data_IF_828421909647
#
_entry.id   IF_828421909647
#
_cell.length_a   1.000
_cell.length_b   1.000
_cell.length_c   1.000
_cell.angle_alpha   90.00
_cell.angle_beta   90.00
_cell.angle_gamma   90.00
#
_symmetry.space_group_name_H-M   'P 1'
#
loop_
_entity.id
_entity.type
_entity.pdbx_description
1 polymer ?
#
# COMPACT_ATOMS: atom_id res chain seq x y z
N UNK A 1 89.34 38.25 57.00
CA UNK A 1 89.34 36.82 56.76
C UNK A 1 89.11 35.97 57.10
N UNK A 2 88.88 35.44 58.34
CA UNK A 2 88.03 34.39 58.58
C UNK A 2 86.53 33.84 58.69
N UNK A 3 85.86 35.46 58.08
CA UNK A 3 84.47 35.85 58.01
C UNK A 3 84.27 35.72 56.57
N UNK A 4 85.41 35.20 55.90
CA UNK A 4 84.80 35.38 54.58
C UNK A 4 85.25 33.56 53.91
N UNK A 5 85.77 32.79 54.42
CA UNK A 5 86.31 31.60 54.68
C UNK A 5 84.86 30.64 54.97
N UNK A 6 84.56 31.21 56.37
CA UNK A 6 83.14 30.35 56.79
C UNK A 6 82.00 30.83 56.08
N UNK A 7 81.45 32.01 55.66
CA UNK A 7 80.49 31.96 54.60
C UNK A 7 80.69 31.62 53.12
N UNK A 8 81.77 31.18 52.97
CA UNK A 8 82.00 30.02 51.32
C UNK A 8 81.87 28.56 51.81
N UNK A 9 82.29 28.26 53.38
CA UNK A 9 81.50 26.84 53.45
C UNK A 9 80.20 26.83 53.84
N UNK A 10 79.45 27.45 54.03
CA UNK A 10 78.26 27.78 54.78
C UNK A 10 77.06 27.87 52.60
N UNK A 11 78.39 28.31 52.24
CA UNK A 11 77.33 28.30 50.65
C UNK A 11 77.62 27.30 49.70
N UNK A 12 78.81 26.57 50.17
CA UNK A 12 79.14 25.71 49.53
C UNK A 12 78.14 24.08 49.98
N UNK A 13 77.80 24.03 51.45
CA UNK A 13 77.00 22.94 51.97
C UNK A 13 75.63 23.60 51.31
N UNK A 14 75.19 24.65 51.45
CA UNK A 14 73.63 24.97 51.25
C UNK A 14 73.88 24.15 49.54
N UNK A 15 74.71 24.87 48.39
CA UNK A 15 75.14 24.29 47.49
C UNK A 15 74.56 22.27 47.24
N UNK A 16 75.41 21.78 47.90
CA UNK A 16 75.39 20.42 47.76
C UNK A 16 74.17 19.97 48.77
N UNK A 17 73.54 20.01 49.38
CA UNK A 17 71.93 19.95 49.47
C UNK A 17 70.78 20.35 48.79
N UNK A 18 71.08 21.28 47.61
CA UNK A 18 70.32 21.42 45.97
C UNK A 18 70.39 19.93 45.34
N UNK A 19 71.05 19.50 45.31
CA UNK A 19 71.90 18.41 44.47
C UNK A 19 71.21 17.00 44.69
N UNK A 20 70.57 16.78 45.74
CA UNK A 20 70.24 15.34 46.76
C UNK A 20 69.06 14.80 46.18
N UNK A 21 67.93 15.76 45.41
CA UNK A 21 66.84 15.77 44.72
C UNK A 21 67.40 14.38 43.49
N UNK A 22 67.73 13.47 43.34
CA UNK A 22 67.64 12.52 42.67
C UNK A 22 65.94 12.35 42.33
N UNK A 23 65.69 12.33 40.22
CA UNK A 23 64.15 12.52 40.21
C UNK A 23 64.26 10.68 40.21
N UNK A 24 63.52 10.43 41.08
CA UNK A 24 62.46 9.20 41.17
C UNK A 24 62.04 8.76 40.12
N UNK A 25 62.18 7.98 39.43
CA UNK A 25 61.86 7.08 37.77
C UNK A 25 60.49 6.60 37.89
N UNK A 26 59.66 7.49 37.14
CA UNK A 26 58.06 7.67 37.84
C UNK A 26 57.86 5.89 36.99
N UNK A 27 57.42 4.78 38.01
CA UNK A 27 57.06 3.42 37.01
C UNK A 27 56.39 3.83 35.82
N UNK A 28 56.97 2.96 34.92
CA UNK A 28 56.46 2.84 33.45
C UNK A 28 55.32 2.26 33.61
N UNK A 29 54.07 2.94 33.17
CA UNK A 29 52.42 2.43 32.93
C UNK A 29 52.62 0.91 32.67
N UNK A 30 52.53 0.00 33.40
CA UNK A 30 52.01 -1.03 32.84
C UNK A 30 50.97 -1.12 31.76
N UNK A 31 51.31 -2.01 30.60
CA UNK A 31 50.67 -1.80 28.97
C UNK A 31 49.93 -3.14 29.65
N UNK A 32 48.38 -2.31 29.86
CA UNK A 32 47.49 -3.40 30.34
C UNK A 32 47.00 -3.97 28.49
N UNK A 33 46.71 -5.04 28.12
CA UNK A 33 46.94 -5.51 27.07
C UNK A 33 45.59 -5.17 26.75
N UNK A 34 44.80 -4.31 25.80
CA UNK A 34 43.25 -4.09 25.75
C UNK A 34 42.90 -5.41 25.27
N UNK A 35 41.80 -5.26 25.88
CA UNK A 35 40.44 -6.96 26.40
C UNK A 35 40.43 -6.95 25.09
N UNK A 36 40.32 -7.97 24.69
CA UNK A 36 39.98 -7.90 23.29
C UNK A 36 38.26 -7.67 23.35
N UNK A 37 37.86 -6.42 22.55
CA UNK A 37 36.63 -5.70 22.83
C UNK A 37 35.60 -6.69 21.97
N UNK A 38 34.54 -7.61 22.37
CA UNK A 38 33.53 -8.76 21.45
C UNK A 38 33.29 -7.95 20.47
N UNK A 39 33.34 -8.58 19.43
CA UNK A 39 33.11 -7.93 18.55
C UNK A 39 31.70 -7.68 18.12
N UNK A 40 31.17 -6.88 17.64
CA UNK A 40 29.77 -6.50 18.30
C UNK A 40 29.09 -7.79 17.28
N UNK A 41 28.34 -8.38 17.87
CA UNK A 41 27.06 -9.52 17.58
C UNK A 41 26.75 -9.13 15.88
N UNK A 42 26.91 -9.25 14.86
CA UNK A 42 26.27 -8.56 13.84
C UNK A 42 24.92 -9.32 14.41
N UNK A 43 23.76 -8.50 14.72
CA UNK A 43 22.40 -9.27 14.55
C UNK A 43 21.86 -9.96 13.42
N UNK A 44 21.72 -10.74 13.62
CA UNK A 44 20.82 -11.63 12.63
C UNK A 44 19.65 -11.34 11.93
N UNK A 45 19.92 -10.75 10.99
CA UNK A 45 18.63 -10.06 10.26
C UNK A 45 16.92 -11.17 10.51
N UNK A 46 16.34 -10.82 11.02
CA UNK A 46 15.16 -11.24 11.19
C UNK A 46 14.64 -11.88 10.00
N UNK A 47 13.89 -13.46 9.38
CA UNK A 47 13.38 -13.78 8.51
C UNK A 47 12.93 -13.16 7.59
N UNK A 48 12.70 -12.77 6.50
CA UNK A 48 11.61 -12.13 5.46
C UNK A 48 10.08 -12.51 6.45
N UNK A 49 9.20 -11.58 5.94
CA UNK A 49 7.61 -11.85 5.95
C UNK A 49 7.40 -12.44 4.69
N UNK A 50 5.85 -13.16 5.11
CA UNK A 50 5.79 -13.86 3.40
C UNK A 50 4.41 -13.69 3.60
N UNK A 51 3.74 -12.99 2.29
CA UNK A 51 2.25 -12.30 2.19
C UNK A 51 2.01 -13.16 0.79
N UNK A 52 1.10 -13.84 1.38
CA UNK A 52 0.18 -14.62 0.25
C UNK A 52 -0.79 -13.74 -0.50
N UNK A 53 -1.50 -13.62 -2.07
CA UNK A 53 -2.56 -12.96 -2.57
C UNK A 53 -3.19 -14.06 -3.06
N UNK A 54 -4.86 -14.22 -2.64
CA UNK A 54 -5.43 -14.86 -3.11
C UNK A 54 -5.65 -14.59 -4.70
N UNK A 55 -6.38 -15.93 -5.68
CA UNK A 55 -6.48 -15.82 -7.04
C UNK A 55 -7.50 -14.55 -7.00
N UNK A 56 -8.21 -14.02 -6.65
CA UNK A 56 -9.23 -13.25 -6.43
C UNK A 56 -8.93 -11.84 -6.62
N UNK A 57 -7.79 -11.75 -5.87
CA UNK A 57 -6.79 -10.48 -5.63
C UNK A 57 -5.50 -10.09 -6.40
N UNK A 58 -5.32 -11.74 -7.17
CA UNK A 58 -4.10 -11.56 -8.25
C UNK A 58 -3.78 -10.20 -9.36
N UNK A 59 -3.20 -9.36 -9.38
CA UNK A 59 -2.90 -8.69 -10.69
C UNK A 59 -3.92 -7.25 -10.26
N UNK A 60 -4.61 -7.18 -9.14
CA UNK A 60 -5.33 -6.21 -9.25
C UNK A 60 -4.98 -5.13 -7.80
N UNK A 61 -3.81 -5.60 -7.11
CA UNK A 61 -2.92 -4.56 -6.47
C UNK A 61 -2.21 -3.84 -7.30
N UNK A 62 -2.40 -2.18 -7.04
CA UNK A 62 -1.43 -1.42 -7.91
C UNK A 62 -0.21 -1.69 -7.73
N UNK A 63 0.49 -1.51 -8.90
CA UNK A 63 1.92 -1.43 -9.15
C UNK A 63 2.93 -1.08 -7.63
N UNK A 64 2.83 0.17 -7.73
CA UNK A 64 3.31 1.26 -6.93
C UNK A 64 2.89 0.28 -5.44
N UNK A 65 2.11 0.07 -4.67
CA UNK A 65 1.82 -0.66 -3.51
C UNK A 65 2.11 -1.67 -3.34
N UNK A 66 2.11 -2.72 -4.74
CA UNK A 66 2.84 -3.93 -4.26
C UNK A 66 3.83 -3.55 -4.23
N UNK A 67 5.17 -2.56 -4.54
CA UNK A 67 6.46 -2.56 -4.44
C UNK A 67 6.55 -2.32 -3.20
N UNK A 68 5.33 -1.32 -2.46
CA UNK A 68 5.67 -1.35 -0.94
C UNK A 68 5.23 -2.48 -0.14
N UNK A 69 4.12 -3.29 -0.69
CA UNK A 69 3.98 -4.48 0.39
C UNK A 69 5.63 -5.41 0.36
N UNK A 70 6.34 -5.53 -1.09
CA UNK A 70 7.33 -5.91 -1.73
C UNK A 70 8.32 -5.17 -0.54
N UNK A 71 8.90 -4.08 -0.51
CA UNK A 71 9.97 -3.76 0.76
C UNK A 71 9.21 -4.35 2.68
N UNK A 72 8.41 -4.76 2.57
CA UNK A 72 8.29 -5.63 3.62
C UNK A 72 7.85 -6.91 3.85
N UNK A 73 7.39 -7.43 3.02
CA UNK A 73 7.41 -9.25 3.06
C UNK A 73 7.58 -9.75 1.42
N UNK A 74 8.11 -11.31 1.50
CA UNK A 74 8.12 -11.88 0.17
C UNK A 74 6.42 -12.25 -0.13
N UNK A 75 6.13 -11.41 -1.62
CA UNK A 75 4.81 -11.70 -1.74
C UNK A 75 4.52 -13.22 -2.98
N UNK A 76 3.78 -13.95 -2.66
CA UNK A 76 3.71 -14.82 -3.03
C UNK A 76 2.20 -14.92 -3.69
N UNK A 77 1.88 -15.81 -4.43
CA UNK A 77 0.47 -16.09 -5.11
C UNK A 77 -0.48 -17.36 -4.59
N UNK A 78 -1.20 -17.52 -4.06
CA UNK A 78 -1.74 -18.86 -3.32
C UNK A 78 -2.83 -19.52 -4.45
N UNK A 79 -2.10 -20.92 -4.35
CA UNK A 79 -2.66 -21.65 -5.29
C UNK A 79 -4.27 -22.11 -4.88
N UNK A 80 -4.55 -22.27 -6.13
CA UNK A 80 -6.24 -22.87 -6.27
C UNK A 80 -6.80 -23.88 -4.68
N UNK A 81 -5.72 -24.82 -4.64
CA UNK A 81 -6.05 -25.33 -3.53
C UNK A 81 -5.39 -25.42 -1.94
N UNK A 82 -5.14 -24.02 -2.42
CA UNK A 82 -5.10 -23.85 -0.48
C UNK A 82 -5.46 -23.73 0.05
N UNK A 83 -5.46 -24.40 0.99
CA UNK A 83 -7.03 -24.83 2.71
C UNK A 83 -6.38 -23.63 3.75
N UNK A 84 -6.91 -22.84 4.75
CA UNK A 84 -6.66 -21.94 5.28
C UNK A 84 -5.67 -22.54 6.32
N UNK A 85 -6.46 -23.53 6.71
CA UNK A 85 -4.74 -24.43 7.87
C UNK A 85 -3.51 -24.15 6.93
N UNK A 86 -3.20 -24.57 6.11
CA UNK A 86 -1.75 -24.59 5.40
C UNK A 86 -1.45 -23.13 5.30
N UNK A 87 -2.43 -22.73 4.61
CA UNK A 87 -2.12 -20.55 4.26
C UNK A 87 -1.74 -20.14 6.00
N UNK A 88 -2.59 -20.61 7.27
CA UNK A 88 -2.25 -19.81 8.18
C UNK A 88 -0.52 -20.47 9.06
N UNK A 89 -0.57 -21.42 8.46
CA UNK A 89 0.87 -22.17 8.81
C UNK A 89 2.66 -21.53 7.82
N UNK A 90 1.70 -20.92 6.78
CA UNK A 90 3.27 -20.78 5.98
C UNK A 90 3.05 -19.32 5.65
N UNK A 91 2.55 -18.26 5.80
CA UNK A 91 2.10 -17.25 5.57
C UNK A 91 1.72 -15.89 6.55
N UNK A 92 2.68 -15.08 6.95
CA UNK A 92 2.51 -14.13 8.35
C UNK A 92 1.17 -13.49 7.73
N UNK A 93 1.14 -12.72 6.27
CA UNK A 93 -0.33 -12.43 6.26
C UNK A 93 -1.10 -13.03 4.99
N UNK A 94 -2.55 -12.63 4.78
CA UNK A 94 -2.92 -13.67 3.67
C UNK A 94 -3.99 -12.51 3.19
N UNK A 95 -4.00 -11.98 2.04
CA UNK A 95 -5.15 -11.15 1.54
C UNK A 95 -5.90 -11.90 0.44
N UNK A 96 -7.50 -11.21 0.69
CA UNK A 96 -7.96 -11.48 -0.78
C UNK A 96 -9.10 -10.35 -0.60
N UNK A 97 -9.30 -9.80 -2.30
CA UNK A 97 -11.00 -9.21 -2.13
C UNK A 97 -12.08 -10.18 -1.72
N UNK A 98 -13.15 -9.28 -0.95
CA UNK A 98 -14.15 -9.86 -0.51
C UNK A 98 -13.91 -10.03 1.01
N UNK A 99 -15.33 -10.56 1.96
CA UNK A 99 -15.50 -10.67 3.13
C UNK A 99 -15.32 -12.10 3.10
N UNK A 100 -14.40 -12.09 4.17
CA UNK A 100 -14.11 -13.68 4.80
C UNK A 100 -14.50 -14.09 6.01
N UNK A 101 -14.99 -15.36 6.79
CA UNK A 101 -14.68 -15.78 7.71
C UNK A 101 -14.07 -15.55 8.35
N UNK A 102 -13.76 -15.18 9.83
CA UNK A 102 -12.63 -14.93 11.00
C UNK A 102 -11.52 -14.13 10.45
N UNK A 103 -11.70 -14.00 9.10
CA UNK A 103 -10.74 -12.56 8.52
C UNK A 103 -11.12 -11.14 8.93
N UNK A 104 -9.54 -10.42 9.13
CA UNK A 104 -10.24 -9.17 9.68
C UNK A 104 -10.62 -8.52 7.93
N UNK A 105 -10.98 -7.09 8.14
CA UNK A 105 -11.65 -6.39 6.84
C UNK A 105 -10.68 -5.34 6.99
N UNK A 106 -9.82 -4.81 5.96
CA UNK A 106 -9.46 -3.37 5.54
C UNK A 106 -10.61 -2.14 5.65
N UNK A 107 -9.87 -1.46 6.87
CA UNK A 107 -11.07 -0.02 6.89
C UNK A 107 -11.39 0.54 5.49
N UNK A 108 -10.81 0.37 4.61
CA UNK A 108 -10.96 0.92 3.02
C UNK A 108 -11.50 0.57 2.02
N UNK A 109 -12.66 0.50 1.62
CA UNK A 109 -13.39 -0.56 1.17
C UNK A 109 -13.16 0.32 -0.55
N UNK A 110 -13.04 -0.66 -1.86
CA UNK A 110 -12.77 -0.03 -3.14
C UNK A 110 -14.31 -0.10 -3.93
N UNK A 111 -14.29 1.22 -3.93
CA UNK A 111 -16.07 1.70 -5.24
C UNK A 111 -15.16 1.61 -6.49
N UNK A 112 -15.60 0.32 -6.81
CA UNK A 112 -15.57 0.51 -8.52
C UNK A 112 -16.39 1.06 -9.46
N UNK A 113 -15.77 1.98 -10.20
CA UNK A 113 -16.52 3.30 -10.70
C UNK A 113 -16.28 3.65 -12.20
N UNK A 114 -17.75 3.86 -13.00
CA UNK A 114 -17.08 4.28 -14.24
C UNK A 114 -17.27 5.85 -14.49
N UNK A 115 -16.49 6.85 -15.12
CA UNK A 115 -15.86 7.86 -15.05
C UNK A 115 -16.35 8.63 -16.61
N UNK A 116 -17.31 9.13 -16.94
CA UNK A 116 -17.39 9.57 -18.26
C UNK A 116 -17.53 10.82 -18.58
N UNK A 117 -16.58 11.62 -19.43
CA UNK A 117 -16.41 12.55 -19.97
C UNK A 117 -17.60 13.48 -20.98
N UNK A 118 -18.43 14.19 -20.51
CA UNK A 118 -19.24 14.90 -21.25
C UNK A 118 -18.84 16.17 -22.01
N UNK A 119 -17.27 16.79 -21.76
CA UNK A 119 -17.05 17.10 -22.95
C UNK A 119 -16.45 16.48 -24.35
N UNK A 120 -16.88 15.30 -24.41
CA UNK A 120 -16.51 14.61 -25.92
C UNK A 120 -17.87 14.02 -26.34
N UNK A 121 -17.61 14.32 -27.86
CA UNK A 121 -19.01 13.83 -28.10
C UNK A 121 -18.73 12.26 -28.15
N UNK A 122 -19.91 11.38 -28.55
CA UNK A 122 -21.20 11.78 -28.16
C UNK A 122 -21.73 11.44 -26.64
N UNK A 123 -21.05 11.95 -25.40
CA UNK A 123 -21.03 11.63 -24.05
C UNK A 123 -21.93 13.30 -23.88
N UNK A 124 -21.58 14.03 -24.30
CA UNK A 124 -22.53 15.47 -24.28
C UNK A 124 -23.96 15.18 -24.49
N UNK A 125 -24.39 13.98 -24.72
CA UNK A 125 -25.90 13.89 -24.82
C UNK A 125 -26.13 12.57 -23.69
N UNK A 126 -27.00 13.52 -22.74
CA UNK A 126 -27.61 12.35 -21.81
C UNK A 126 -28.28 11.03 -22.09
N UNK A 127 -28.62 11.10 -23.51
CA UNK A 127 -29.32 9.75 -23.77
C UNK A 127 -28.19 8.33 -23.96
N UNK A 128 -27.34 9.09 -24.03
CA UNK A 128 -26.15 8.45 -24.41
C UNK A 128 -25.32 7.68 -23.13
N UNK A 129 -25.19 8.91 -22.19
CA UNK A 129 -24.84 8.41 -20.74
C UNK A 129 -26.21 7.27 -20.14
N UNK A 130 -27.27 7.67 -20.27
CA UNK A 130 -28.31 6.66 -19.91
C UNK A 130 -28.20 5.28 -20.36
N UNK A 131 -27.90 5.04 -21.73
CA UNK A 131 -27.83 4.22 -22.54
C UNK A 131 -26.47 3.20 -21.73
N UNK A 132 -25.26 3.89 -21.69
CA UNK A 132 -24.28 3.51 -20.93
C UNK A 132 -24.35 2.89 -19.56
N UNK A 133 -25.30 3.71 -18.50
CA UNK A 133 -25.55 3.30 -17.17
C UNK A 133 -26.45 1.88 -17.58
N UNK A 134 -27.79 1.84 -17.86
CA UNK A 134 -28.32 0.45 -18.36
C UNK A 134 -28.14 0.05 -19.07
N UNK A 135 -27.01 0.04 -19.89
CA UNK A 135 -26.01 -1.68 -20.38
C UNK A 135 -25.25 -2.10 -19.44
N UNK A 136 -25.05 -1.38 -17.91
CA UNK A 136 -24.09 -2.17 -17.13
C UNK A 136 -25.43 -2.95 -16.16
N UNK A 137 -25.46 -3.97 -16.32
CA UNK A 137 -26.29 -5.32 -15.00
C UNK A 137 -24.53 -6.00 -14.28
N UNK A 138 -24.91 -4.97 -13.24
CA UNK A 138 -23.98 -4.88 -11.82
C UNK A 138 -24.51 -6.07 -11.16
N UNK A 139 -25.52 -6.61 -11.23
CA UNK A 139 -25.86 -7.72 -10.42
C UNK A 139 -24.91 -8.93 -11.03
N UNK A 140 -25.42 -9.30 -12.61
CA UNK A 140 -24.31 -10.09 -13.14
C UNK A 140 -23.02 -10.08 -13.09
N UNK A 141 -22.63 -9.40 -13.23
CA UNK A 141 -21.00 -8.83 -12.93
C UNK A 141 -20.39 -9.27 -11.69
N UNK A 142 -21.13 -9.22 -10.30
CA UNK A 142 -20.88 -9.62 -9.21
C UNK A 142 -21.02 -10.77 -9.27
N UNK A 143 -22.43 -11.44 -9.84
CA UNK A 143 -22.38 -12.79 -9.43
C UNK A 143 -21.14 -14.16 -10.50
N UNK A 144 -20.56 -13.29 -11.77
CA UNK A 144 -20.25 -13.67 -12.49
C UNK A 144 -18.48 -13.97 -11.32
N UNK A 145 -18.31 -12.53 -10.47
CA UNK A 145 -17.26 -12.44 -9.98
C UNK A 145 -16.73 -13.24 -8.75
N UNK A 146 -18.08 -13.82 -8.37
CA UNK A 146 -17.96 -14.87 -6.80
C UNK A 146 -17.63 -14.15 -5.82
N UNK A 147 -17.44 -13.18 -5.67
CA UNK A 147 -16.24 -12.41 -4.91
C UNK A 147 -17.61 -12.23 -3.97
N UNK A 148 -17.01 -12.39 -2.40
CA UNK A 148 -18.13 -12.82 -1.54
C UNK A 148 -18.06 -11.56 -0.65
N UNK A 149 -18.78 -10.46 -0.47
CA UNK A 149 -20.00 -9.31 0.39
C UNK A 149 -19.65 -8.19 -0.29
N UNK A 150 -19.35 -8.73 -2.15
CA UNK A 150 -19.20 -7.59 -3.05
C UNK A 150 -20.88 -7.19 -2.81
N UNK A 151 -21.12 -5.76 -3.09
CA UNK A 151 -22.26 -5.08 -2.94
C UNK A 151 -22.65 -4.15 -4.24
N UNK A 152 -24.01 -4.19 -4.92
CA UNK A 152 -24.14 -3.23 -6.46
C UNK A 152 -24.79 -2.14 -5.58
N UNK A 153 -23.64 -1.56 -5.84
CA UNK A 153 -24.39 0.29 -5.75
C UNK A 153 -25.46 0.35 -6.48
N UNK A 154 -25.77 -0.34 -7.84
CA UNK A 154 -26.75 0.41 -8.66
C UNK A 154 -27.36 -1.24 -8.89
N UNK A 155 -28.87 -1.60 -9.08
CA UNK A 155 -29.77 -2.43 -9.19
C UNK A 155 -30.10 -2.59 -10.58
N UNK A 156 -29.49 -2.06 -11.71
CA UNK A 156 -30.04 -1.88 -12.59
C UNK A 156 -29.62 -3.25 -13.26
N UNK A 157 -30.93 -3.59 -13.92
CA UNK A 157 -30.82 -5.05 -15.13
C UNK A 157 -30.78 -4.89 -16.35
N UNK A 158 -29.91 -5.82 -17.29
CA UNK A 158 -29.95 -5.23 -18.66
C UNK A 158 -31.27 -4.95 -19.05
N UNK A 159 -31.09 -3.50 -19.52
CA UNK A 159 -32.39 -3.37 -20.81
C UNK A 159 -31.93 -3.95 -21.88
N UNK A 160 -33.22 -4.36 -22.60
CA UNK A 160 -33.12 -4.89 -24.09
C UNK A 160 -34.08 -3.41 -25.07
N UNK A 161 -33.81 -2.11 -24.21
CA UNK A 161 -34.47 -1.22 -25.21
C UNK A 161 -32.76 -0.46 -25.78
N UNK A 162 -31.95 -0.61 -25.26
CA UNK A 162 -30.45 0.30 -25.30
C UNK A 162 -30.81 0.72 -27.09
N UNK A 163 -30.47 -0.40 -27.69
CA UNK A 163 -30.51 -0.18 -29.32
C UNK A 163 -31.52 0.68 -29.92
N UNK A 164 -32.77 0.87 -28.98
CA UNK A 164 -34.11 1.91 -29.57
C UNK A 164 -33.29 3.59 -28.79
N UNK A 165 -32.98 3.39 -28.15
CA UNK A 165 -32.09 4.40 -27.42
C UNK A 165 -31.30 5.22 -28.35
N UNK A 166 -29.89 4.26 -28.66
CA UNK A 166 -29.07 4.63 -29.57
C UNK A 166 -29.31 5.42 -30.84
N UNK A 167 -30.42 4.69 -31.55
CA UNK A 167 -30.87 4.66 -33.00
C UNK A 167 -31.59 6.21 -32.30
N UNK A 168 -32.68 6.50 -31.44
CA UNK A 168 -33.30 7.24 -31.23
C UNK A 168 -32.35 8.68 -31.46
N UNK A 169 -31.16 8.45 -30.76
CA UNK A 169 -29.59 9.62 -30.47
C UNK A 169 -29.01 9.34 -31.63
N UNK A 170 -29.29 8.97 -32.68
CA UNK A 170 -28.46 9.10 -34.33
C UNK A 170 -27.65 7.92 -34.20
N UNK A 171 -27.56 6.87 -33.34
CA UNK A 171 -26.27 5.84 -33.68
C UNK A 171 -26.72 4.68 -33.60
N UNK A 172 -27.60 4.43 -34.97
CA UNK A 172 -28.75 3.10 -35.00
C UNK A 172 -27.41 1.91 -34.78
N UNK A 173 -26.11 1.89 -35.43
CA UNK A 173 -25.26 0.91 -35.72
C UNK A 173 -24.38 0.68 -34.25
N UNK A 174 -24.89 1.67 -33.45
CA UNK A 174 -24.05 1.61 -31.97
C UNK A 174 -22.94 3.16 -32.00
N UNK A 175 -22.13 3.13 -31.34
CA UNK A 175 -20.54 4.07 -31.14
C UNK A 175 -19.61 3.59 -30.47
N UNK A 176 -18.72 3.68 -31.08
CA UNK A 176 -17.01 3.30 -30.24
C UNK A 176 -16.62 4.56 -29.43
N UNK A 177 -16.08 4.23 -28.43
CA UNK A 177 -15.47 5.30 -27.24
C UNK A 177 -13.97 4.79 -27.16
N UNK A 178 -12.94 5.88 -26.62
CA UNK A 178 -12.06 5.84 -26.34
C UNK A 178 -12.31 5.68 -24.60
N UNK A 179 -11.47 4.63 -23.99
CA UNK A 179 -11.48 4.03 -22.75
C UNK A 179 -9.98 4.20 -22.28
N UNK A 180 -10.10 4.18 -20.82
CA UNK A 180 -8.96 3.62 -20.07
C UNK A 180 -9.26 2.99 -18.84
N UNK A 181 -8.65 1.39 -18.36
CA UNK A 181 -8.89 1.19 -16.81
C UNK A 181 -7.93 1.10 -15.80
N UNK A 182 -8.20 1.13 -14.63
CA UNK A 182 -7.17 0.78 -13.57
C UNK A 182 -7.51 -1.35 -14.20
N UNK A 183 -6.47 -1.64 -13.61
CA UNK A 183 -6.84 -3.47 -13.55
C UNK A 183 -7.37 -3.59 -12.26
N UNK A 184 -8.89 -3.91 -12.60
CA UNK A 184 -10.13 -4.09 -11.42
C UNK A 184 -10.61 -5.42 -11.96
N UNK A 185 -11.12 -6.15 -10.45
CA UNK A 185 -12.03 -7.28 -10.70
C UNK A 185 -13.38 -6.86 -11.77
N UNK A 186 -13.76 -7.32 -12.45
CA UNK A 186 -14.88 -6.75 -13.03
C UNK A 186 -15.06 -6.34 -14.57
N UNK A 187 -13.80 -5.74 -14.74
CA UNK A 187 -13.73 -4.61 -15.89
C UNK A 187 -13.93 -4.98 -17.07
N UNK A 188 -13.39 -6.44 -17.54
CA UNK A 188 -13.58 -7.05 -18.81
C UNK A 188 -15.09 -7.67 -18.89
N UNK A 189 -15.50 -7.93 -17.65
CA UNK A 189 -17.33 -8.09 -17.28
C UNK A 189 -17.70 -7.13 -18.12
N UNK A 190 -17.76 -5.78 -17.51
CA UNK A 190 -18.34 -4.56 -18.24
C UNK A 190 -18.64 -4.24 -19.11
N UNK A 191 -16.48 -4.42 -19.80
CA UNK A 191 -16.68 -4.13 -21.23
C UNK A 191 -17.10 -4.67 -22.64
N UNK A 192 -17.56 -6.56 -21.75
CA UNK A 192 -17.96 -7.15 -22.58
C UNK A 192 -19.46 -6.63 -22.65
N UNK A 193 -20.55 -6.58 -21.68
CA UNK A 193 -21.85 -6.04 -21.52
C UNK A 193 -22.19 -4.91 -22.21
N UNK A 194 -21.43 -3.66 -22.55
CA UNK A 194 -21.37 -2.66 -23.36
C UNK A 194 -21.37 -3.28 -24.55
N UNK A 195 -20.33 -3.67 -24.91
CA UNK A 195 -20.29 -4.56 -26.38
C UNK A 195 -21.44 -5.29 -26.94
N UNK A 196 -21.75 -5.60 -26.08
CA UNK A 196 -23.20 -6.72 -26.53
C UNK A 196 -24.42 -6.17 -26.96
N UNK A 197 -24.29 -4.61 -26.30
CA UNK A 197 -25.13 -3.55 -26.51
C UNK A 197 -25.14 -2.89 -27.67
N UNK A 198 -23.72 -2.88 -28.50
CA UNK A 198 -23.17 -2.08 -29.66
C UNK A 198 -22.60 -0.82 -29.34
N UNK A 199 -21.77 -0.81 -28.11
CA UNK A 199 -21.39 0.46 -27.26
C UNK A 199 -20.00 -0.18 -27.11
N UNK A 200 -18.94 -0.42 -27.92
CA UNK A 200 -17.87 -0.27 -28.04
C UNK A 200 -16.88 0.43 -27.17
N UNK A 201 -15.87 -0.01 -26.61
CA UNK A 201 -14.73 0.73 -25.48
C UNK A 201 -13.69 0.07 -26.11
N UNK A 202 -12.59 1.47 -27.33
CA UNK A 202 -11.24 1.26 -27.49
C UNK A 202 -10.59 0.99 -25.79
N UNK A 203 -10.79 0.25 -25.00
CA UNK A 203 -9.89 0.61 -23.69
C UNK A 203 -8.33 -0.04 -23.48
N UNK A 204 -7.69 0.71 -22.89
CA UNK A 204 -6.21 0.02 -22.54
C UNK A 204 -6.04 0.15 -21.09
N UNK A 205 -5.36 -0.64 -20.28
CA UNK A 205 -4.94 -0.64 -18.97
C UNK A 205 -3.78 0.01 -18.33
N UNK A 206 -3.88 1.39 -17.55
CA UNK A 206 -2.84 1.82 -17.18
C UNK A 206 -3.45 2.66 -15.47
N UNK A 207 -2.39 2.41 -14.97
CA UNK A 207 -2.30 2.94 -13.31
C UNK A 207 -2.94 3.99 -13.10
N UNK A 208 -3.50 4.35 -11.79
CA UNK A 208 -4.44 4.68 -11.13
C UNK A 208 -4.75 5.98 -11.70
N UNK A 209 -3.00 7.02 -11.33
CA UNK A 209 -2.77 8.31 -11.60
C UNK A 209 -2.88 8.32 -12.63
N UNK A 210 -2.35 7.98 -14.03
CA UNK A 210 -2.32 8.11 -15.17
C UNK A 210 -4.12 8.09 -15.85
N UNK A 211 -5.07 7.37 -14.95
CA UNK A 211 -6.32 6.81 -15.27
C UNK A 211 -6.78 8.05 -15.11
N UNK A 212 -6.66 8.82 -14.06
CA UNK A 212 -7.28 9.92 -13.59
C UNK A 212 -7.11 11.21 -14.53
N UNK A 213 -5.71 11.13 -14.50
CA UNK A 213 -5.17 12.27 -15.69
C UNK A 213 -5.27 12.46 -17.05
N UNK A 214 -6.16 11.37 -17.44
CA UNK A 214 -6.57 11.11 -19.15
C UNK A 214 -7.80 11.25 -19.21
N UNK A 215 -8.54 11.41 -18.01
CA UNK A 215 -10.30 11.94 -17.75
C UNK A 215 -10.48 13.16 -17.54
N UNK A 216 -9.62 13.67 -16.87
CA UNK A 216 -9.47 15.27 -16.40
C UNK A 216 -8.64 16.05 -17.39
N UNK A 217 -7.91 15.58 -18.61
CA UNK A 217 -7.78 16.31 -19.60
C UNK A 217 -8.29 16.06 -20.71
N UNK A 218 -9.36 15.36 -20.98
CA UNK A 218 -10.07 15.22 -21.68
C UNK A 218 -9.45 13.85 -23.17
N UNK A 219 -8.89 13.29 -22.35
CA UNK A 219 -7.86 12.35 -23.67
C UNK A 219 -9.05 11.11 -23.98
N UNK A 220 -9.47 10.92 -22.70
CA UNK A 220 -10.56 9.26 -22.73
C UNK A 220 -11.95 10.11 -22.99
N UNK A 221 -12.65 8.98 -23.44
CA UNK A 221 -14.32 9.17 -23.37
C UNK A 221 -14.63 8.79 -22.05
N UNK A 222 -13.79 7.96 -21.70
CA UNK A 222 -14.33 6.73 -20.47
C UNK A 222 -13.12 6.45 -19.54
N UNK A 223 -13.23 6.28 -18.38
CA UNK A 223 -12.19 5.77 -17.51
C UNK A 223 -13.39 4.98 -16.22
N UNK A 224 -12.43 3.41 -16.22
CA UNK A 224 -13.18 2.45 -15.18
C UNK A 224 -12.05 2.54 -14.00
N UNK A 225 -12.37 3.08 -12.90
CA UNK A 225 -11.50 3.28 -11.43
C UNK A 225 -12.03 2.88 -9.95
N UNK A 226 -10.94 2.43 -9.22
CA UNK A 226 -10.95 2.26 -8.27
C UNK A 226 -11.30 3.29 -7.27
N UNK A 227 -12.38 4.01 -6.53
CA UNK A 227 -12.12 5.33 -5.67
C UNK A 227 -12.30 4.16 -4.32
N UNK A 228 -11.38 5.07 -3.46
CA UNK A 228 -11.07 4.74 -1.95
C UNK A 228 -11.61 5.67 -0.82
N UNK A 229 -11.63 6.64 -1.35
CA UNK A 229 -12.30 7.95 -0.49
C UNK A 229 -13.14 8.41 -1.23
N UNK A 230 -14.39 9.38 -0.23
CA UNK A 230 -15.02 10.39 -0.89
C UNK A 230 -14.57 11.81 -1.40
N UNK A 231 -13.43 11.78 -1.01
CA UNK A 231 -12.26 13.17 -1.19
C UNK A 231 -12.05 13.04 -2.87
N UNK A 232 -11.38 12.07 -3.25
CA UNK A 232 -11.02 11.43 -4.61
C UNK A 232 -12.65 11.60 -5.23
N UNK A 233 -14.00 11.23 -5.18
CA UNK A 233 -15.15 11.52 -5.61
C UNK A 233 -14.90 12.66 -6.16
N UNK A 234 -15.24 13.93 -5.09
CA UNK A 234 -15.86 15.18 -5.16
C UNK A 234 -14.74 15.67 -5.84
N UNK A 235 -13.51 15.72 -5.87
CA UNK A 235 -12.43 16.21 -6.70
C UNK A 235 -13.23 15.64 -8.28
N UNK A 236 -13.34 14.58 -8.68
CA UNK A 236 -13.54 14.19 -9.94
C UNK A 236 -15.45 14.49 -10.63
N UNK A 237 -16.03 15.04 -9.08
CA UNK A 237 -17.23 15.47 -9.35
C UNK A 237 -17.33 16.79 -10.06
N UNK A 238 -16.02 17.85 -9.30
CA UNK A 238 -15.82 18.90 -9.86
C UNK A 238 -15.19 18.87 -11.25
N UNK A 239 -14.33 17.97 -12.21
CA UNK A 239 -13.82 17.71 -12.76
C UNK A 239 -14.98 17.59 -14.27
N UNK A 240 -15.77 16.23 -14.45
CA UNK A 240 -16.34 15.80 -14.90
C UNK A 240 -18.25 15.87 -14.65
N UNK A 241 -18.63 16.37 -13.57
CA UNK A 241 -19.87 16.76 -12.97
C UNK A 241 -20.48 15.26 -12.48
N UNK A 242 -21.18 15.30 -11.13
CA UNK A 242 -22.03 14.49 -10.69
C UNK A 242 -22.76 13.20 -11.36
N UNK A 243 -23.56 13.90 -12.20
CA UNK A 243 -23.83 12.83 -13.47
C UNK A 243 -23.25 11.98 -13.97
N UNK A 244 -21.97 12.64 -14.75
CA UNK A 244 -21.36 11.18 -15.34
C UNK A 244 -20.28 10.87 -14.08
N UNK A 245 -20.44 10.25 -13.01
CA UNK A 245 -20.03 9.24 -12.44
C UNK A 245 -21.10 8.26 -12.21
N UNK A 246 -20.79 7.06 -12.34
CA UNK A 246 -21.67 5.54 -12.66
C UNK A 246 -20.48 4.91 -11.22
N UNK A 247 -20.90 4.98 -10.29
CA UNK A 247 -20.64 3.68 -9.41
C UNK A 247 -21.25 2.63 -9.45
N UNK A 248 -20.15 1.39 -9.56
CA UNK A 248 -21.06 0.09 -10.01
C UNK A 248 -21.40 -0.30 -8.93
N UNK A 249 -20.56 -1.04 -8.54
CA UNK A 249 -20.38 -1.77 -7.16
C UNK A 249 -19.20 -1.46 -5.45
N UNK A 250 -19.37 -2.36 -4.89
CA UNK A 250 -18.24 -1.82 -3.65
C UNK A 250 -17.74 -3.27 -3.41
N UNK A 251 -16.37 -3.44 -3.33
CA UNK A 251 -16.07 -4.16 -2.47
C UNK A 251 -14.66 -4.04 -1.76
N UNK A 252 -14.44 -4.87 -0.35
CA UNK A 252 -13.89 -5.31 0.72
C UNK A 252 -12.68 -5.77 0.62
N UNK A 253 -11.29 -5.49 0.98
CA UNK A 253 -10.46 -6.61 1.32
C UNK A 253 -10.18 -7.09 2.79
N UNK A 254 -10.53 -8.46 2.75
CA UNK A 254 -9.81 -9.11 3.68
C UNK A 254 -8.88 -9.54 4.01
N UNK A 255 -7.94 -10.03 5.09
CA UNK A 255 -6.74 -10.04 5.28
C UNK A 255 -7.18 -10.81 6.98
N UNK A 256 -6.17 -12.10 6.37
CA UNK A 256 -6.02 -12.68 7.74
C UNK A 256 -4.05 -12.60 8.54
N UNK A 257 -3.95 -12.60 9.74
CA UNK A 257 -2.08 -12.10 9.87
C UNK A 257 -1.83 -13.14 11.02
N UNK A 258 -0.96 -13.67 10.99
CA UNK A 258 -0.35 -14.33 11.98
C UNK A 258 -0.08 -13.52 13.37
N UNK A 259 -0.11 -14.44 14.60
CA UNK A 259 0.18 -13.91 15.75
C UNK A 259 1.39 -13.14 15.71
N UNK A 260 1.32 -12.03 16.62
CA UNK A 260 2.70 -10.71 16.28
C UNK A 260 3.14 -10.42 15.81
N UNK A 261 1.78 -10.22 14.67
CA UNK A 261 2.37 -9.34 13.15
C UNK A 261 1.44 -8.45 12.99
N UNK A 262 1.88 -7.10 13.48
CA UNK A 262 1.19 -5.57 13.28
C UNK A 262 0.91 -5.61 11.00
N UNK A 263 -0.62 -4.74 11.38
CA UNK A 263 -0.76 -4.67 9.89
C UNK A 263 -1.12 -2.95 9.81
N UNK A 264 -0.25 -2.89 8.92
CA UNK A 264 -1.07 -0.61 8.84
C UNK A 264 -1.73 -1.32 6.61
N UNK A 265 -2.05 -0.51 6.38
CA UNK A 265 -2.64 -0.24 4.89
C UNK A 265 -2.01 0.71 3.86
N UNK A 266 -1.84 0.45 2.58
CA UNK A 266 -1.98 0.98 1.89
C UNK A 266 -2.91 2.01 1.52
N UNK A 267 -3.04 3.15 0.71
CA UNK A 267 -4.04 4.34 0.05
C UNK A 267 -5.18 3.27 -0.53
N UNK A 268 -5.37 2.35 -0.82
CA UNK A 268 -6.04 1.68 -1.67
C UNK A 268 -6.80 0.16 -0.42
N UNK A 269 -6.42 0.12 0.54
CA UNK A 269 -5.97 -0.64 1.98
C UNK A 269 -6.16 -1.85 1.48
N UNK A 270 -4.92 -2.11 1.50
CA UNK A 270 -4.04 -3.27 1.22
C UNK A 270 -3.27 -3.32 2.15
N UNK A 271 -3.14 -4.49 2.73
CA UNK A 271 -2.43 -4.49 4.21
C UNK A 271 -0.67 -4.75 4.03
N UNK A 272 -0.10 -4.23 5.02
CA UNK A 272 1.46 -3.76 5.03
C UNK A 272 2.07 -4.66 6.45
N UNK A 273 1.91 -5.59 6.20
CA UNK A 273 3.21 -6.50 7.70
C UNK A 273 4.16 -5.75 8.14
N UNK A 274 3.81 -5.96 9.33
CA UNK A 274 5.48 -5.37 10.25
C UNK A 274 5.15 -6.52 11.51
N UNK A 275 6.54 -6.39 12.10
CA UNK A 275 6.85 -7.59 13.18
C UNK A 275 6.33 -6.76 14.76
N UNK A 276 4.83 -6.89 15.30
CA UNK A 276 4.86 -6.45 16.24
C UNK A 276 6.38 -5.51 17.38
N UNK A 277 6.98 -5.23 17.91
CA UNK A 277 8.08 -4.52 18.43
C UNK A 277 7.41 -4.82 19.94
N UNK A 278 8.35 -6.09 20.56
CA UNK A 278 8.23 -6.77 21.90
C UNK A 278 8.36 -5.95 22.44
N UNK A 279 7.13 -5.15 23.34
CA UNK A 279 6.68 -4.51 24.36
C UNK A 279 8.02 -4.82 25.66
N UNK A 280 8.87 -4.27 25.69
CA UNK A 280 9.68 -4.51 26.22
C UNK A 280 8.99 -4.83 28.23
N UNK A 281 8.92 -5.92 28.68
CA UNK A 281 8.23 -6.08 30.01
C UNK A 281 8.47 -4.93 30.97
N UNK A 282 7.80 -4.32 31.20
CA UNK A 282 7.87 -2.89 32.17
C UNK A 282 8.49 -3.70 32.93
N UNK A 283 9.36 -3.05 33.68
CA UNK A 283 10.16 -3.69 34.80
C UNK A 283 9.22 -3.77 36.12
N UNK A 284 8.49 -4.70 36.45
CA UNK A 284 7.81 -4.67 37.50
C UNK A 284 8.53 -4.08 38.67
N UNK A 285 8.58 -2.56 39.20
CA UNK A 285 9.09 -2.20 40.77
C UNK A 285 8.86 -3.42 41.54
N UNK A 286 9.75 -4.24 41.79
CA UNK A 286 9.84 -5.21 43.36
C UNK A 286 10.00 -3.81 44.15
N UNK A 287 8.79 -3.71 45.11
CA UNK A 287 8.70 -3.10 46.48
C UNK A 287 9.62 -3.39 47.25
N UNK A 288 10.36 -2.76 47.74
CA UNK A 288 11.45 -2.75 48.86
C UNK A 288 10.71 -2.86 50.47
N UNK A 289 11.16 -4.14 51.08
CA UNK A 289 10.70 -4.70 51.76
C UNK A 289 11.39 -3.87 53.08
#
# INVERSE_FOLDING_TARGET
>A
MRSLILRLIALGMLLLLVAACEAEATPVAAVVPDTPTAAFSTATAAPPLHYAVAANANGFIPTDERITIAEAALIDQLGDDATSEIVQATYDVVTAYGLYEDWQVSPISQRITVIMNPALPPLDENAITEAIRTASDVPAIIESLAIPGAVPIMENAADTTIRAALANAGYPDGIVLSGIYENLPGAELWLGQLQANNIEIQATAAPHAEVIQAIVNGDVHIALIALTSDEQRAELEAAVGVGNIIPLYEVGISYAAAPGIDVTFTASGWPIPSRSTPTEPVPTATAPD
#
